data_IF_202833603510
#
_entry.id   IF_202833603510
#
_cell.length_a   1.000
_cell.length_b   1.000
_cell.length_c   1.000
_cell.angle_alpha   90.00
_cell.angle_beta   90.00
_cell.angle_gamma   90.00
#
_symmetry.space_group_name_H-M   'P 1'
#
loop_
_entity.id
_entity.type
_entity.pdbx_description
1 polymer ?
#
# COMPACT_ATOMS: atom_id res chain seq x y z
N UNK A 1 -12.96 -15.70 -17.81
CA UNK A 1 -13.79 -14.96 -17.10
C UNK A 1 -14.24 -13.65 -17.83
N UNK A 2 -16.01 -13.55 -18.20
CA UNK A 2 -16.12 -12.13 -19.04
C UNK A 2 -16.77 -11.52 -18.08
N UNK A 3 -16.39 -10.04 -17.62
CA UNK A 3 -16.76 -9.43 -17.31
C UNK A 3 -17.34 -8.22 -18.19
N UNK A 4 -18.52 -7.79 -17.73
CA UNK A 4 -19.27 -6.62 -18.14
C UNK A 4 -18.80 -5.43 -16.80
N UNK A 5 -18.63 -4.29 -17.76
CA UNK A 5 -17.93 -3.04 -17.20
C UNK A 5 -18.38 -1.73 -17.63
N UNK A 6 -18.34 -0.57 -17.31
CA UNK A 6 -18.30 0.60 -17.77
C UNK A 6 -16.91 1.06 -18.03
N UNK A 7 -17.00 1.79 -19.45
CA UNK A 7 -15.75 1.81 -20.07
C UNK A 7 -15.11 3.50 -19.38
N UNK A 8 -13.56 3.66 -18.92
CA UNK A 8 -13.03 5.23 -18.45
C UNK A 8 -12.22 4.69 -17.19
N UNK A 9 -12.12 3.62 -16.43
CA UNK A 9 -11.23 3.39 -15.53
C UNK A 9 -10.25 2.41 -16.29
N UNK A 10 -8.79 2.57 -15.06
CA UNK A 10 -8.09 1.96 -16.08
C UNK A 10 -7.90 0.05 -15.47
N UNK A 11 -7.35 -0.40 -16.18
CA UNK A 11 -7.17 -2.15 -16.29
C UNK A 11 -7.22 -2.35 -14.24
N UNK A 12 -6.11 -1.90 -13.73
CA UNK A 12 -6.12 -1.82 -12.61
C UNK A 12 -7.00 -1.79 -11.29
N UNK A 13 -7.23 -0.86 -11.78
CA UNK A 13 -8.94 -0.35 -10.93
C UNK A 13 -9.89 -1.10 -11.00
N UNK A 14 -10.29 -1.30 -12.37
CA UNK A 14 -11.49 -2.18 -12.63
C UNK A 14 -11.16 -3.50 -12.46
N UNK A 15 -9.93 -3.96 -12.87
CA UNK A 15 -9.81 -5.83 -12.32
C UNK A 15 -9.97 -5.32 -10.56
N UNK A 16 -9.56 -4.88 -9.89
CA UNK A 16 -9.95 -4.47 -8.77
C UNK A 16 -11.39 -4.38 -7.85
N UNK A 17 -12.16 -3.51 -8.27
CA UNK A 17 -13.86 -3.66 -8.61
C UNK A 17 -14.09 -4.73 -8.63
N UNK A 18 -14.17 -5.79 -9.43
CA UNK A 18 -14.04 -6.88 -9.86
C UNK A 18 -13.69 -8.08 -8.61
N UNK A 19 -12.79 -7.94 -8.11
CA UNK A 19 -12.01 -8.30 -7.08
C UNK A 19 -10.95 -9.53 -7.51
N UNK A 20 -10.39 -8.77 -8.37
CA UNK A 20 -8.98 -9.05 -9.30
C UNK A 20 -8.06 -8.28 -8.87
N UNK A 21 -7.15 -8.31 -7.91
CA UNK A 21 -6.49 -7.34 -7.32
C UNK A 21 -5.01 -8.07 -8.08
N UNK A 22 -4.86 -7.06 -8.88
CA UNK A 22 -3.08 -7.13 -9.54
C UNK A 22 -2.05 -6.31 -8.51
N UNK A 23 -0.87 -6.75 -8.72
CA UNK A 23 0.18 -6.13 -7.29
C UNK A 23 0.36 -4.79 -7.89
N UNK A 24 0.37 -4.09 -7.16
CA UNK A 24 0.87 -1.96 -7.23
C UNK A 24 1.44 -2.36 -6.10
N UNK A 25 2.48 -1.83 -6.24
CA UNK A 25 3.35 -1.34 -4.91
C UNK A 25 3.27 0.57 -4.82
N UNK A 26 3.33 1.23 -5.84
CA UNK A 26 2.68 2.47 -6.20
C UNK A 26 1.58 2.67 -6.03
N UNK A 27 0.30 1.80 -5.72
CA UNK A 27 -1.09 2.26 -5.91
C UNK A 27 -1.35 2.73 -7.28
N UNK A 28 -1.06 2.25 -8.64
CA UNK A 28 -1.16 3.01 -9.85
C UNK A 28 -0.73 3.88 -10.03
N UNK A 29 0.66 4.56 -9.36
CA UNK A 29 0.98 6.04 -9.88
C UNK A 29 2.15 5.28 -11.12
N UNK A 30 2.32 4.23 -11.87
CA UNK A 30 3.08 4.14 -12.91
C UNK A 30 4.49 3.56 -13.06
N UNK A 31 5.19 3.50 -11.54
CA UNK A 31 6.53 3.48 -10.91
C UNK A 31 7.26 2.45 -10.48
N UNK A 32 6.06 1.92 -10.17
CA UNK A 32 6.45 0.13 -9.77
C UNK A 32 6.98 -0.96 -10.65
N UNK A 33 5.91 -1.15 -12.03
CA UNK A 33 5.85 -2.06 -12.49
C UNK A 33 5.51 -3.48 -12.37
N UNK A 34 4.51 -3.35 -11.15
CA UNK A 34 4.38 -4.26 -10.69
C UNK A 34 2.93 -4.92 -11.53
N UNK A 35 1.68 -4.27 -11.73
CA UNK A 35 0.76 -4.47 -12.41
C UNK A 35 0.60 -5.22 -13.86
N UNK A 36 2.10 -5.77 -14.24
CA UNK A 36 1.83 -6.13 -15.71
C UNK A 36 0.90 -7.35 -16.00
N UNK A 37 0.11 -7.22 -17.39
CA UNK A 37 -0.77 -8.37 -17.62
C UNK A 37 -0.93 -8.13 -19.19
N UNK A 38 -0.70 -9.19 -19.94
CA UNK A 38 -0.53 -9.48 -21.60
C UNK A 38 -2.31 -8.62 -21.94
N UNK A 39 -2.26 -7.43 -22.98
CA UNK A 39 -3.89 -7.28 -23.14
C UNK A 39 -3.45 -8.06 -24.72
N UNK A 40 -4.10 -8.71 -24.72
CA UNK A 40 -4.09 -9.31 -26.35
C UNK A 40 -4.98 -8.58 -27.68
N UNK A 41 -5.95 -7.64 -27.05
CA UNK A 41 -6.63 -7.17 -27.93
C UNK A 41 -7.30 -5.56 -27.01
N UNK A 42 -7.61 -4.47 -27.53
CA UNK A 42 -8.41 -3.46 -26.93
C UNK A 42 -7.53 -2.54 -26.55
N UNK A 43 -6.28 -3.12 -26.48
CA UNK A 43 -5.56 -2.02 -24.86
C UNK A 43 -5.09 -0.67 -26.24
N UNK A 44 -5.04 -0.73 -27.12
CA UNK A 44 -3.79 0.12 -27.94
C UNK A 44 -2.47 -0.23 -28.07
N UNK A 45 -1.68 1.26 -28.50
CA UNK A 45 -0.53 0.82 -28.60
C UNK A 45 0.07 1.06 -27.04
N UNK A 46 1.28 0.75 -26.91
CA UNK A 46 2.40 0.69 -25.48
C UNK A 46 2.49 2.43 -25.43
N UNK A 47 2.24 2.93 -24.17
CA UNK A 47 2.27 4.32 -23.73
C UNK A 47 3.81 4.71 -23.79
N UNK A 48 4.37 5.82 -24.05
CA UNK A 48 5.58 6.63 -23.48
C UNK A 48 6.56 6.23 -22.13
N UNK A 49 5.01 5.45 -21.12
CA UNK A 49 5.50 6.43 -19.68
C UNK A 49 5.57 4.53 -19.58
N UNK A 50 5.29 3.75 -20.01
CA UNK A 50 5.28 2.17 -20.13
C UNK A 50 6.67 1.45 -20.71
N UNK A 51 7.00 1.99 -21.40
CA UNK A 51 8.16 1.72 -22.19
C UNK A 51 9.19 1.17 -21.76
N UNK A 52 9.83 1.71 -20.56
CA UNK A 52 10.87 1.56 -19.50
C UNK A 52 11.06 0.18 -18.93
N UNK A 53 9.41 0.08 -18.53
CA UNK A 53 9.48 -1.10 -17.94
C UNK A 53 9.21 -2.54 -18.67
N UNK A 54 9.58 -2.01 -19.66
CA UNK A 54 9.32 -3.46 -20.79
C UNK A 54 10.51 -3.92 -21.88
N UNK A 55 10.75 -5.36 -21.85
CA UNK A 55 11.88 -5.62 -22.58
C UNK A 55 10.82 -5.52 -24.18
N UNK A 56 12.22 -5.94 -25.22
CA UNK A 56 11.34 -5.36 -26.68
C UNK A 56 10.14 -7.23 -27.06
N UNK A 57 10.63 -8.17 -26.11
CA UNK A 57 9.96 -9.49 -26.37
C UNK A 57 8.29 -8.89 -25.45
N UNK A 58 8.68 -8.99 -24.08
CA UNK A 58 7.03 -8.45 -23.69
C UNK A 58 6.38 -7.52 -24.60
N UNK A 59 6.94 -6.60 -24.93
CA UNK A 59 6.63 -5.73 -25.79
C UNK A 59 5.58 -6.31 -26.95
N UNK A 60 6.63 -7.02 -27.83
CA UNK A 60 6.07 -7.87 -28.85
C UNK A 60 4.67 -9.07 -28.32
N UNK A 61 5.15 -9.26 -26.75
CA UNK A 61 3.83 -10.00 -26.53
C UNK A 61 2.94 -9.61 -25.89
N UNK A 62 2.40 -8.15 -25.91
CA UNK A 62 1.70 -7.43 -25.41
C UNK A 62 1.39 -7.56 -24.17
N UNK A 63 2.69 -7.10 -23.21
CA UNK A 63 2.50 -6.80 -22.30
C UNK A 63 2.05 -5.75 -21.73
N UNK A 64 1.66 -5.31 -21.03
CA UNK A 64 1.02 -3.90 -20.34
C UNK A 64 0.93 -3.62 -18.79
N UNK A 65 1.23 -2.18 -18.19
CA UNK A 65 0.98 -1.68 -16.77
C UNK A 65 -0.15 -1.46 -16.61
N UNK A 66 -1.18 -2.38 -15.87
CA UNK A 66 -2.40 -2.60 -15.83
C UNK A 66 -3.07 -1.39 -15.13
N UNK A 67 -2.49 0.05 -14.58
CA UNK A 67 -2.64 1.09 -13.71
C UNK A 67 -2.62 2.39 -15.17
N UNK A 68 -1.85 2.18 -16.29
CA UNK A 68 -1.99 3.05 -17.28
C UNK A 68 -2.93 2.84 -18.31
N UNK A 69 -2.99 1.74 -18.37
CA UNK A 69 -4.39 1.25 -19.47
C UNK A 69 -5.90 1.94 -19.06
N UNK A 70 -6.46 2.70 -19.90
CA UNK A 70 -7.44 2.75 -19.35
C UNK A 70 -8.54 2.01 -20.62
N UNK A 71 -9.47 1.56 -20.43
CA UNK A 71 -10.66 0.58 -20.68
C UNK A 71 -11.49 1.28 -21.72
N UNK A 72 -11.28 1.43 -23.02
CA UNK A 72 -12.18 2.11 -23.94
C UNK A 72 -13.15 1.60 -25.03
N UNK A 73 -13.11 -0.02 -25.01
CA UNK A 73 -13.13 -0.71 -25.85
C UNK A 73 -13.30 -2.04 -25.18
N UNK A 74 -14.04 -3.01 -25.77
CA UNK A 74 -13.80 -4.31 -25.04
C UNK A 74 -12.09 -4.87 -25.28
N UNK A 75 -12.05 -5.85 -24.16
CA UNK A 75 -10.47 -6.07 -24.31
C UNK A 75 -10.77 -7.45 -23.72
N UNK A 76 -9.31 -8.14 -24.59
CA UNK A 76 -9.00 -9.47 -24.06
C UNK A 76 -7.51 -9.01 -23.10
N UNK A 77 -7.26 -10.11 -21.84
CA UNK A 77 -6.75 -9.69 -20.99
C UNK A 77 -6.46 -11.07 -20.66
N UNK A 78 -5.05 -11.79 -20.49
CA UNK A 78 -4.44 -12.58 -19.56
C UNK A 78 -3.52 -12.13 -18.03
N UNK A 79 -4.22 -12.67 -17.74
CA UNK A 79 -3.13 -12.10 -16.21
C UNK A 79 -2.73 -13.55 -15.15
N UNK A 80 -1.88 -13.40 -14.30
CA UNK A 80 -1.08 -14.74 -14.23
C UNK A 80 -2.15 -15.19 -13.42
N UNK A 81 -1.86 -16.33 -12.96
CA UNK A 81 -3.63 -17.92 -12.46
C UNK A 81 -2.84 -17.17 -10.82
N UNK A 82 -2.15 -16.94 -10.49
CA UNK A 82 -1.71 -17.02 -8.69
C UNK A 82 -2.65 -15.33 -8.41
N UNK A 83 -2.47 -14.65 -9.28
CA UNK A 83 -3.62 -13.55 -8.83
C UNK A 83 -4.81 -13.50 -8.36
N UNK A 84 -5.76 -14.52 -9.25
CA UNK A 84 -6.97 -15.40 -8.46
C UNK A 84 -6.92 -15.45 -7.23
N UNK A 85 -5.97 -16.18 -6.55
CA UNK A 85 -5.41 -16.44 -5.12
C UNK A 85 -5.81 -15.13 -4.12
N UNK A 86 -5.25 -14.33 -4.55
CA UNK A 86 -5.16 -12.91 -4.14
C UNK A 86 -6.64 -12.57 -3.25
N UNK A 87 -6.54 -12.05 -2.03
CA UNK A 87 -7.66 -12.12 -1.38
C UNK A 87 -8.19 -10.56 -0.74
N UNK A 88 -8.68 -10.03 -0.41
CA UNK A 88 -9.01 -8.68 0.39
C UNK A 88 -9.87 -8.77 1.70
N UNK A 89 -9.57 -8.29 2.93
CA UNK A 89 -10.28 -8.69 4.51
C UNK A 89 -9.90 -7.08 4.72
N UNK A 90 -11.22 -7.49 5.72
CA UNK A 90 -11.20 -5.99 6.78
C UNK A 90 -10.38 -6.78 8.48
N UNK A 91 -9.53 -6.73 8.60
CA UNK A 91 -8.59 -6.92 10.03
C UNK A 91 -8.55 -6.03 10.88
N UNK A 92 -8.31 -6.28 11.93
CA UNK A 92 -8.26 -6.09 13.65
C UNK A 92 -6.98 -5.33 13.82
N UNK A 93 -6.84 -4.08 14.00
CA UNK A 93 -5.56 -3.27 14.59
C UNK A 93 -5.14 -3.96 16.13
N UNK A 94 -4.43 -5.19 16.08
CA UNK A 94 -4.11 -5.62 17.39
C UNK A 94 -3.33 -5.11 18.29
N UNK A 95 -1.94 -4.20 17.65
CA UNK A 95 -1.43 -3.39 18.16
C UNK A 95 -0.35 -2.67 17.11
N UNK A 96 -0.80 -1.00 17.40
CA UNK A 96 0.00 -0.06 16.83
C UNK A 96 0.98 0.87 17.96
N UNK A 97 2.28 0.67 18.07
CA UNK A 97 3.46 0.97 18.79
C UNK A 97 4.84 1.37 18.31
N UNK A 98 5.18 2.70 18.59
CA UNK A 98 6.83 3.04 17.89
C UNK A 98 7.37 2.06 18.50
N UNK A 99 8.44 1.73 18.20
CA UNK A 99 9.73 0.88 18.05
C UNK A 99 10.83 1.46 18.03
N UNK A 100 10.53 2.96 17.41
CA UNK A 100 11.79 4.20 17.25
C UNK A 100 10.59 5.22 17.05
N UNK A 101 11.68 6.49 17.48
CA UNK A 101 11.15 7.81 17.01
C UNK A 101 10.19 7.87 15.87
N UNK A 102 10.53 7.25 14.38
CA UNK A 102 9.60 7.81 13.28
C UNK A 102 9.38 5.87 12.69
N UNK A 103 9.18 4.76 13.41
CA UNK A 103 8.86 3.83 13.28
C UNK A 103 7.90 3.12 14.24
N UNK A 104 6.85 2.38 13.59
CA UNK A 104 6.02 1.82 14.07
C UNK A 104 5.75 0.22 13.99
N UNK A 105 5.85 -0.76 14.71
CA UNK A 105 5.83 -2.02 14.68
C UNK A 105 3.83 -1.58 14.32
N UNK A 106 3.39 -2.19 13.84
CA UNK A 106 1.68 -2.69 13.07
C UNK A 106 1.49 -4.14 12.84
N UNK A 107 0.33 -4.53 14.16
CA UNK A 107 -0.07 -5.70 13.72
C UNK A 107 -0.77 -5.57 13.34
N UNK A 108 -2.11 -6.43 12.70
CA UNK A 108 -3.36 -6.73 12.53
C UNK A 108 -3.40 -7.84 12.36
N UNK A 109 -4.87 -8.35 12.64
CA UNK A 109 -5.72 -9.68 12.48
C UNK A 109 -6.56 -9.79 11.35
N UNK A 110 -6.37 -11.03 10.51
CA UNK A 110 -7.43 -11.61 9.75
C UNK A 110 -8.78 -12.16 10.27
N UNK A 111 -9.37 -11.83 9.79
CA UNK A 111 -10.93 -12.38 10.38
C UNK A 111 -10.88 -13.72 10.64
N UNK A 112 -11.42 -14.60 11.39
CA UNK A 112 -11.69 -15.54 11.98
C UNK A 112 -12.16 -16.59 11.15
N UNK A 113 -11.48 -17.56 10.78
CA UNK A 113 -11.51 -18.31 9.74
C UNK A 113 -10.48 -17.99 8.51
N UNK A 114 -10.38 -17.02 8.18
CA UNK A 114 -9.24 -16.16 7.44
C UNK A 114 -7.80 -16.77 7.12
N UNK A 115 -7.06 -17.23 6.28
CA UNK A 115 -5.73 -17.69 6.67
C UNK A 115 -5.51 -16.83 5.23
N UNK A 116 -4.11 -16.02 5.76
CA UNK A 116 -2.68 -15.74 4.99
C UNK A 116 -1.45 -17.05 4.74
N UNK A 117 -1.82 -17.08 3.65
CA UNK A 117 -0.68 -18.08 3.16
C UNK A 117 0.44 -17.38 2.36
N UNK A 118 1.98 -17.21 3.37
CA UNK A 118 2.83 -16.49 2.32
C UNK A 118 4.00 -16.91 2.76
N UNK A 119 4.91 -16.50 1.85
CA UNK A 119 6.22 -16.80 1.79
C UNK A 119 7.13 -15.89 2.59
N UNK A 120 8.38 -15.68 3.44
CA UNK A 120 9.03 -14.90 4.11
C UNK A 120 9.96 -13.74 2.78
N UNK A 121 9.24 -12.56 2.74
CA UNK A 121 9.54 -11.64 1.99
C UNK A 121 8.61 -10.89 1.52
N UNK A 122 7.00 -11.99 1.25
CA UNK A 122 6.38 -11.61 0.94
C UNK A 122 5.49 -10.29 1.14
N UNK A 123 4.57 -9.29 0.47
CA UNK A 123 4.01 -8.22 1.02
C UNK A 123 2.31 -8.24 1.07
N UNK A 124 1.70 -7.18 1.40
CA UNK A 124 0.54 -7.14 1.05
C UNK A 124 0.30 -5.79 0.95
N UNK A 125 -1.07 -5.22 0.90
CA UNK A 125 -1.32 -3.79 0.38
C UNK A 125 -2.55 -3.59 1.25
N UNK A 126 -2.54 -2.05 1.73
CA UNK A 126 -3.23 -1.38 3.07
C UNK A 126 -4.09 -0.40 2.25
N UNK A 127 -5.44 -0.42 1.67
CA UNK A 127 -6.49 0.46 1.23
C UNK A 127 -6.19 1.38 2.74
N UNK A 128 -6.26 2.58 1.95
CA UNK A 128 -6.49 3.88 2.90
C UNK A 128 -7.65 4.78 2.31
N UNK A 129 -8.67 4.96 3.11
CA UNK A 129 -9.84 5.69 2.42
C UNK A 129 -9.57 7.54 2.00
N UNK A 130 -10.74 8.14 2.27
CA UNK A 130 -10.59 9.36 2.20
C UNK A 130 -10.62 9.76 3.40
N UNK A 131 -9.42 11.03 4.13
CA UNK A 131 -9.13 10.75 5.50
C UNK A 131 -8.10 11.86 5.14
N UNK A 132 -8.28 12.79 6.72
CA UNK A 132 -7.76 13.82 7.06
C UNK A 132 -6.92 13.07 8.26
N UNK A 133 -5.67 13.13 8.65
CA UNK A 133 -5.06 13.07 9.95
C UNK A 133 -4.12 13.67 10.52
N UNK A 134 -4.41 14.66 11.29
CA UNK A 134 -3.63 15.69 12.00
C UNK A 134 -2.18 14.55 12.63
N UNK A 135 -1.26 15.21 12.75
CA UNK A 135 0.05 14.73 13.51
C UNK A 135 -0.03 14.56 15.31
N UNK A 136 -0.84 16.14 15.51
CA UNK A 136 -0.84 15.84 16.67
C UNK A 136 -2.06 15.16 17.32
N UNK A 137 -2.64 14.31 16.60
CA UNK A 137 -3.36 13.19 17.71
C UNK A 137 -3.16 11.93 17.11
N UNK A 138 -1.59 11.28 16.39
CA UNK A 138 -1.15 10.32 16.49
C UNK A 138 -1.02 9.97 18.03
N UNK A 139 -0.75 8.98 18.21
CA UNK A 139 -0.11 8.06 19.41
C UNK A 139 1.25 7.00 18.88
N UNK A 140 2.37 7.83 19.87
CA UNK A 140 3.82 7.76 19.01
C UNK A 140 4.35 7.11 20.60
N UNK A 141 3.13 6.64 21.20
CA UNK A 141 3.82 5.57 22.56
C UNK A 141 4.38 4.40 22.19
N UNK A 142 5.70 4.19 22.70
CA UNK A 142 6.27 2.60 22.67
C UNK A 142 5.47 1.67 23.40
N UNK A 143 6.02 0.16 22.54
CA UNK A 143 5.06 -0.99 23.16
C UNK A 143 5.32 -1.05 24.79
N UNK A 144 4.40 -1.34 25.60
CA UNK A 144 3.92 -1.49 26.87
C UNK A 144 5.36 -2.10 27.67
N UNK A 145 5.67 -3.41 27.02
CA UNK A 145 6.50 -4.17 27.32
C UNK A 145 8.00 -3.52 27.17
N UNK A 146 8.20 -2.49 26.49
CA UNK A 146 9.68 -1.60 26.63
C UNK A 146 9.46 -0.50 26.08
N UNK A 147 8.75 0.49 27.70
CA UNK A 147 8.44 1.93 27.19
C UNK A 147 9.89 2.63 27.54
N UNK A 148 10.97 2.34 27.17
CA UNK A 148 12.98 3.00 27.58
C UNK A 148 12.54 4.15 26.40
N UNK A 149 12.22 3.81 25.08
CA UNK A 149 11.97 4.91 24.36
C UNK A 149 10.93 6.11 24.57
N UNK A 150 10.06 5.93 25.19
CA UNK A 150 9.53 7.45 25.20
C UNK A 150 9.17 8.69 24.92
N UNK A 151 10.22 8.83 25.69
CA UNK A 151 10.96 10.57 26.32
C UNK A 151 11.78 10.98 24.80
N UNK A 152 12.30 10.41 24.21
CA UNK A 152 13.68 10.11 23.24
C UNK A 152 12.41 10.49 21.72
N UNK A 153 11.22 9.23 21.65
CA UNK A 153 10.45 9.63 20.39
C UNK A 153 9.72 10.90 20.33
N UNK A 154 9.00 10.72 21.89
CA UNK A 154 8.58 12.60 21.87
C UNK A 154 9.19 13.65 21.41
N UNK A 155 11.14 13.83 22.42
CA UNK A 155 11.85 14.45 21.91
C UNK A 155 11.93 15.15 20.57
N UNK A 156 12.18 13.90 19.91
CA UNK A 156 12.47 13.97 18.40
C UNK A 156 11.56 14.52 17.93
N UNK A 157 10.04 14.02 18.00
CA UNK A 157 9.08 14.92 16.86
C UNK A 157 8.90 16.14 17.51
N UNK A 158 8.91 16.85 18.74
CA UNK A 158 9.45 18.05 19.26
C UNK A 158 10.06 18.98 18.33
N UNK A 159 11.07 18.27 18.55
CA UNK A 159 12.35 19.08 17.59
C UNK A 159 12.21 19.14 16.19
N UNK A 160 11.91 18.71 15.49
CA UNK A 160 11.20 18.45 14.26
C UNK A 160 9.86 19.27 13.83
N UNK A 161 8.89 19.59 14.92
CA UNK A 161 8.16 20.08 14.75
C UNK A 161 6.75 19.20 14.10
N UNK A 162 6.95 18.09 14.08
CA UNK A 162 6.28 17.16 13.42
C UNK A 162 4.52 17.28 13.68
N UNK A 163 4.21 17.87 14.99
CA UNK A 163 3.03 17.63 15.64
C UNK A 163 1.97 18.72 14.89
N UNK A 164 2.94 19.46 13.67
CA UNK A 164 2.32 20.47 12.88
C UNK A 164 1.72 20.17 11.63
N UNK A 165 2.41 18.91 11.77
CA UNK A 165 1.66 18.69 10.14
C UNK A 165 0.62 17.40 10.31
N UNK A 166 -0.30 17.98 8.77
CA UNK A 166 -1.77 17.43 8.38
C UNK A 166 -1.61 16.72 7.04
N UNK A 167 -1.90 15.37 7.33
CA UNK A 167 -2.07 14.66 5.57
C UNK A 167 -3.32 14.56 5.35
N UNK A 168 -3.49 15.01 4.14
CA UNK A 168 -5.19 14.69 3.76
C UNK A 168 -5.09 13.83 2.32
N UNK A 169 -6.19 13.04 2.43
CA UNK A 169 -5.89 12.00 1.29
C UNK A 169 -7.70 12.70 0.52
N UNK A 170 -7.57 13.02 -0.47
CA UNK A 170 -9.00 13.08 -0.83
C UNK A 170 -9.46 11.94 -1.86
N UNK A 171 -8.92 10.45 -1.86
CA UNK A 171 -9.80 10.01 -3.13
C UNK A 171 -9.03 8.58 -2.23
N UNK A 172 -9.65 7.14 -2.19
CA UNK A 172 -9.06 5.71 -1.66
C UNK A 172 -8.09 5.84 -2.75
N UNK A 173 -6.54 5.71 -1.82
CA UNK A 173 -5.69 4.73 -2.22
C UNK A 173 -4.97 3.56 -1.75
N UNK A 174 -4.39 3.30 -2.28
CA UNK A 174 -3.66 1.47 -1.48
C UNK A 174 -2.27 1.93 -1.68
N UNK A 175 -1.24 1.33 -0.67
CA UNK A 175 -0.04 1.12 -0.86
C UNK A 175 0.70 -0.71 -0.31
N UNK A 176 1.51 -0.66 -0.75
CA UNK A 176 2.25 -1.86 -0.58
C UNK A 176 3.61 -2.26 1.05
N UNK A 177 3.26 -2.84 1.93
CA UNK A 177 4.31 -2.97 2.68
C UNK A 177 4.79 -4.55 2.94
N UNK A 178 6.37 -4.98 3.27
CA UNK A 178 6.85 -6.14 3.13
C UNK A 178 6.11 -6.62 4.97
N UNK A 179 5.56 -7.85 4.54
CA UNK A 179 5.34 -8.65 6.22
C UNK A 179 7.06 -8.92 7.13
N UNK A 180 6.66 -8.34 8.37
CA UNK A 180 8.36 -8.56 9.00
C UNK A 180 7.68 -9.62 10.01
N UNK A 181 6.75 -10.50 9.90
CA UNK A 181 6.16 -11.89 10.70
C UNK A 181 6.36 -12.93 9.88
N UNK A 182 6.94 -13.62 10.52
CA UNK A 182 7.31 -14.96 10.11
C UNK A 182 5.96 -15.67 9.52
N UNK A 183 5.21 -16.81 8.71
CA UNK A 183 4.27 -17.70 8.80
C UNK A 183 3.76 -18.27 9.66
N UNK A 184 4.77 -18.82 10.54
CA UNK A 184 4.58 -19.63 11.89
C UNK A 184 3.89 -19.06 13.02
N UNK A 185 4.04 -17.38 12.95
CA UNK A 185 3.21 -16.68 14.21
C UNK A 185 1.74 -16.27 13.87
N UNK A 186 1.53 -17.22 13.29
CA UNK A 186 0.12 -17.48 12.90
C UNK A 186 -1.03 -16.34 12.78
N UNK A 187 -2.24 -15.96 12.48
CA UNK A 187 -3.26 -15.45 11.79
C UNK A 187 -3.11 -13.85 11.61
N UNK A 188 -1.91 -13.68 11.25
CA UNK A 188 -1.40 -12.06 12.23
C UNK A 188 -0.49 -11.68 10.76
N UNK A 189 -0.65 -10.03 10.88
CA UNK A 189 0.16 -9.55 9.37
C UNK A 189 1.09 -8.64 10.66
N UNK A 190 1.99 -8.59 10.75
CA UNK A 190 3.23 -7.75 11.27
C UNK A 190 3.94 -6.59 10.00
N UNK A 191 3.90 -5.43 10.02
CA UNK A 191 4.72 -4.29 9.40
C UNK A 191 5.18 -3.58 9.88
N UNK A 192 6.68 -3.02 9.59
CA UNK A 192 7.33 -1.95 10.14
C UNK A 192 7.18 -0.89 9.35
N UNK A 193 6.79 -0.22 9.86
CA UNK A 193 5.84 1.27 9.10
C UNK A 193 6.52 2.01 9.84
N UNK A 194 7.96 3.22 8.66
CA UNK A 194 8.68 4.66 9.14
C UNK A 194 7.43 5.44 8.56
N UNK A 195 7.00 6.26 8.79
CA UNK A 195 6.42 7.95 8.82
C UNK A 195 6.65 8.17 8.04
N UNK A 196 6.70 8.93 6.68
CA UNK A 196 7.31 9.22 5.81
C UNK A 196 6.35 10.92 5.90
N UNK A 197 7.64 11.52 6.33
CA UNK A 197 7.60 13.04 6.22
C UNK A 197 7.66 14.11 4.72
N UNK A 198 7.29 15.32 4.55
CA UNK A 198 7.52 15.94 3.75
C UNK A 198 8.98 16.40 3.90
N UNK A 199 9.98 16.26 2.40
CA UNK A 199 11.36 17.19 2.63
C UNK A 199 11.54 18.39 3.38
N UNK A 200 12.63 18.06 3.86
CA UNK A 200 12.99 19.51 5.11
C UNK A 200 13.65 20.49 4.50
N UNK A 201 12.94 21.28 3.99
CA UNK A 201 13.68 22.80 3.75
C UNK A 201 15.11 23.21 4.57
N UNK A 202 16.19 23.06 4.34
CA UNK A 202 16.99 23.53 5.13
C UNK A 202 17.02 25.55 5.05
N UNK A 203 17.20 25.39 3.73
CA UNK A 203 17.21 27.27 3.95
C UNK A 203 15.83 28.09 4.83
N UNK A 204 14.96 27.12 4.72
CA UNK A 204 14.28 27.96 5.44
C UNK A 204 13.72 27.14 7.29
N UNK A 205 14.48 26.45 7.19
CA UNK A 205 14.50 25.72 8.58
C UNK A 205 13.06 25.08 8.57
N UNK A 206 12.23 24.29 7.80
CA UNK A 206 10.90 24.04 7.49
C UNK A 206 10.50 22.63 7.31
N UNK A 207 9.28 21.93 7.08
CA UNK A 207 8.65 21.22 6.79
C UNK A 207 8.45 21.97 5.01
N UNK A 208 8.81 21.21 3.83
CA UNK A 208 8.18 21.63 2.54
C UNK A 208 6.56 21.84 2.55
N UNK A 209 6.10 22.34 1.85
CA UNK A 209 4.55 22.64 2.20
C UNK A 209 4.01 21.50 0.94
N UNK A 210 4.11 20.02 1.26
CA UNK A 210 3.89 19.04 0.41
C UNK A 210 3.42 18.15 1.04
N UNK A 211 1.73 17.34 0.75
CA UNK A 211 1.19 16.30 1.80
C UNK A 211 2.21 15.63 2.51
N UNK A 212 1.90 14.93 3.67
CA UNK A 212 2.74 13.99 4.16
C UNK A 212 2.64 12.43 3.36
N UNK A 213 3.51 11.50 3.61
CA UNK A 213 2.99 10.15 3.02
C UNK A 213 1.57 9.49 3.49
N UNK A 214 1.03 9.07 2.17
CA UNK A 214 -0.93 9.20 3.12
C UNK A 214 -1.05 7.97 3.71
N UNK A 215 -0.46 6.71 3.40
CA UNK A 215 -0.72 5.09 3.90
C UNK A 215 0.08 5.43 5.22
N UNK A 216 1.32 5.74 5.50
CA UNK A 216 1.93 5.81 6.83
C UNK A 216 1.31 6.85 7.70
N UNK A 217 0.90 7.66 7.10
CA UNK A 217 0.03 8.77 8.65
C UNK A 217 -1.19 8.27 8.51
N UNK A 218 -1.74 7.44 7.99
CA UNK A 218 -3.11 6.58 7.87
C UNK A 218 -3.16 5.81 9.48
N UNK A 219 -1.69 4.77 9.22
CA UNK A 219 -1.44 3.57 9.72
C UNK A 219 -0.53 4.26 11.26
N UNK A 220 -0.60 5.33 11.19
CA UNK A 220 0.56 6.41 12.07
C UNK A 220 -1.24 6.47 13.89
N UNK A 221 -2.39 6.63 12.91
CA UNK A 221 -3.65 7.34 13.20
C UNK A 221 -4.32 5.95 14.12
N UNK A 222 -3.87 5.08 13.45
CA UNK A 222 -5.08 3.63 13.65
C UNK A 222 -4.88 3.21 15.58
N UNK A 223 -5.39 2.75 15.52
CA UNK A 223 -5.65 2.28 17.56
C UNK A 223 -6.00 0.28 17.52
N UNK A 224 -5.34 0.49 18.52
CA UNK A 224 -6.28 -1.23 18.59
C UNK A 224 -7.34 -1.22 19.06
N UNK A 225 -8.22 -2.75 18.37
CA UNK A 225 -9.27 -2.30 17.30
C UNK A 225 -9.90 -1.68 16.44
N UNK A 226 -9.73 -0.58 15.96
CA UNK A 226 -9.95 -0.31 14.49
C UNK A 226 -9.85 -0.91 13.45
N UNK A 227 -10.32 -1.22 12.63
CA UNK A 227 -10.11 -2.07 11.25
C UNK A 227 -9.67 -1.21 10.52
N UNK A 228 -8.70 -2.19 9.44
CA UNK A 228 -7.98 -1.46 8.01
C UNK A 228 -8.65 -3.00 7.21
N UNK A 229 -8.73 -2.60 5.93
CA UNK A 229 -8.41 -3.00 4.66
C UNK A 229 -7.18 -3.70 4.28
N UNK A 230 -6.74 -4.85 4.32
CA UNK A 230 -5.85 -5.75 3.97
C UNK A 230 -5.67 -6.24 2.47
N UNK A 231 -5.31 -6.40 1.74
CA UNK A 231 -5.24 -7.71 0.56
C UNK A 231 -4.06 -8.11 0.09
N UNK A 232 -3.77 -9.44 0.04
CA UNK A 232 -2.54 -10.17 -0.40
C UNK A 232 -2.80 -11.54 -0.35
N UNK A 233 -1.82 -12.07 -0.09
CA UNK A 233 -0.44 -12.05 -0.26
C UNK A 233 -0.20 -11.91 -1.44
N UNK A 234 0.85 -10.64 -2.08
CA UNK A 234 1.52 -10.35 -3.05
C UNK A 234 3.33 -10.61 -2.59
N UNK A 235 3.65 -10.72 -4.41
CA UNK A 235 5.12 -11.05 -4.30
C UNK A 235 5.43 -11.95 -3.72
N UNK A 236 6.80 -12.99 -4.55
CA UNK A 236 7.92 -13.85 -4.25
C UNK A 236 9.08 -13.02 -4.43
N UNK A 237 9.93 -12.58 -3.60
CA UNK A 237 10.98 -11.78 -3.58
C UNK A 237 12.18 -13.15 -3.81
N UNK A 238 12.37 -13.14 -5.02
CA UNK A 238 13.53 -13.88 -5.35
C UNK A 238 14.86 -12.99 -5.23
#
# INVERSE_FOLDING_TARGET
KNIQINPGGTILGTLGDNKIFLPSACGGGGTCAMCKCQVNSGGGEILPTEKPYFTRKEIQDNWRLGCQVKIKNDMDINIPEEIFGIKKWECEVVSNYSVASFIKEFVVKLPEGENLDFKAGGYIQIDVPEVEVPYKEMDISPNPKDPSGSEKFKGEWDKFNLWDLNMKNDESIFRAYSMANHPAEGNIVMLNIRIATPPWDRAKNTWMNVNPGVCSSYVYSLKPGDKVTVSGPYGEFF
#
